data_IF_705298863027
#
_entry.id   IF_705298863027
#
_cell.length_a   1.000
_cell.length_b   1.000
_cell.length_c   1.000
_cell.angle_alpha   90.00
_cell.angle_beta   90.00
_cell.angle_gamma   90.00
#
_symmetry.space_group_name_H-M   'P 1'
#
loop_
_entity.id
_entity.type
_entity.pdbx_description
1 polymer ?
#
# COMPACT_ATOMS: atom_id res chain seq x y z
N UNK A 1 -17.09 8.83 -2.08
CA UNK A 1 -16.25 10.00 -1.47
C UNK A 1 -15.40 10.50 -2.90
N UNK A 2 -14.78 12.20 -2.72
CA UNK A 2 -14.58 12.45 -4.00
C UNK A 2 -13.21 13.03 -3.33
N UNK A 3 -12.08 12.73 -4.15
CA UNK A 3 -10.35 12.94 -3.34
C UNK A 3 -10.46 14.16 -3.98
N UNK A 4 -9.64 14.89 -3.10
CA UNK A 4 -9.50 16.50 -2.76
C UNK A 4 -8.34 16.78 -4.48
N UNK A 5 -9.25 17.89 -5.30
CA UNK A 5 -8.50 18.21 -6.72
C UNK A 5 -7.18 18.08 -6.67
N UNK A 6 -6.22 18.19 -5.69
CA UNK A 6 -4.95 18.58 -5.46
C UNK A 6 -4.30 16.75 -5.28
N UNK A 7 -5.09 16.14 -4.77
CA UNK A 7 -4.79 14.18 -4.90
C UNK A 7 -4.86 14.09 -6.30
N UNK A 8 -6.16 14.37 -7.28
CA UNK A 8 -6.07 13.98 -8.57
C UNK A 8 -5.16 14.22 -9.23
N UNK A 9 -5.06 15.67 -9.38
CA UNK A 9 -4.19 16.36 -10.15
C UNK A 9 -2.51 15.57 -9.43
N UNK A 10 -1.99 15.21 -8.59
CA UNK A 10 -0.90 14.56 -8.20
C UNK A 10 -0.90 12.78 -9.28
N UNK A 11 -2.04 12.33 -8.91
CA UNK A 11 -1.74 10.95 -9.47
C UNK A 11 -3.19 10.73 -10.56
N UNK A 12 -2.28 11.63 -11.25
CA UNK A 12 -3.34 11.43 -13.03
C UNK A 12 -4.56 11.53 -13.22
N UNK A 13 -5.59 11.65 -11.99
CA UNK A 13 -6.84 11.33 -12.18
C UNK A 13 -8.44 12.34 -12.70
N UNK A 14 -7.19 13.95 -13.04
CA UNK A 14 -8.26 14.49 -13.97
C UNK A 14 -9.38 14.08 -14.54
N UNK A 15 -9.34 12.96 -15.57
CA UNK A 15 -10.46 12.84 -16.29
C UNK A 15 -11.20 11.29 -15.44
N UNK A 16 -10.99 10.98 -14.30
CA UNK A 16 -11.34 9.95 -13.80
C UNK A 16 -10.18 8.63 -13.70
N UNK A 17 -10.43 7.91 -13.49
CA UNK A 17 -9.56 6.06 -13.19
C UNK A 17 -9.76 5.51 -12.10
N UNK A 18 -8.63 4.92 -11.91
CA UNK A 18 -9.15 3.61 -10.59
C UNK A 18 -8.72 3.91 -9.41
N UNK A 19 -9.01 4.00 -7.94
CA UNK A 19 -8.39 3.87 -6.68
C UNK A 19 -8.82 2.70 -5.80
N UNK A 20 -7.44 2.21 -6.12
CA UNK A 20 -7.69 1.12 -4.82
C UNK A 20 -7.73 1.67 -3.41
N UNK A 21 -8.36 0.98 -2.21
CA UNK A 21 -7.86 1.08 -1.11
C UNK A 21 -7.80 -0.01 -0.18
N UNK A 22 -6.81 0.11 1.15
CA UNK A 22 -6.66 -0.84 2.16
C UNK A 22 -7.51 -0.07 2.99
N UNK A 23 -7.93 -0.89 4.12
CA UNK A 23 -8.10 -0.31 5.34
C UNK A 23 -7.59 -0.90 6.27
N UNK A 24 -7.19 -0.41 7.04
CA UNK A 24 -6.12 -0.72 8.56
C UNK A 24 -7.12 -0.31 9.81
N UNK A 25 -8.59 -0.29 9.60
CA UNK A 25 -9.38 -0.19 10.98
C UNK A 25 -9.25 1.06 11.24
N UNK A 26 -8.77 1.90 11.61
CA UNK A 26 -8.50 3.39 11.81
C UNK A 26 -7.45 4.28 11.10
N UNK A 27 -7.30 3.44 9.91
CA UNK A 27 -6.88 4.62 9.03
C UNK A 27 -7.48 3.92 7.63
N UNK A 28 -7.94 4.36 6.51
CA UNK A 28 -7.82 4.00 5.05
C UNK A 28 -6.76 4.53 4.10
N UNK A 29 -5.80 3.61 3.69
CA UNK A 29 -4.94 4.02 2.55
C UNK A 29 -5.61 4.00 1.43
N UNK A 30 -5.32 4.95 0.54
CA UNK A 30 -5.71 5.14 -0.54
C UNK A 30 -4.40 5.29 -1.74
N UNK A 31 -4.60 4.40 -2.53
CA UNK A 31 -3.69 4.21 -3.69
C UNK A 31 -4.27 4.55 -4.95
N UNK A 32 -3.34 5.08 -5.97
CA UNK A 32 -3.46 5.47 -7.27
C UNK A 32 -3.27 4.54 -8.07
N UNK A 33 -4.67 4.11 -8.71
CA UNK A 33 -4.34 2.85 -9.72
C UNK A 33 -4.83 1.84 -9.52
N UNK A 34 -4.37 0.62 -10.00
CA UNK A 34 -5.02 -0.82 -9.42
C UNK A 34 -3.81 -1.26 -8.18
N UNK A 35 -4.82 -2.01 -7.33
CA UNK A 35 -3.71 -2.74 -6.22
C UNK A 35 -2.84 -3.54 -6.62
N UNK A 36 -2.93 -4.78 -7.69
CA UNK A 36 -2.26 -5.37 -8.20
C UNK A 36 -0.66 -4.53 -8.67
N UNK A 37 -0.51 -3.76 -9.01
CA UNK A 37 -0.03 -2.45 -9.21
C UNK A 37 1.39 -2.24 -8.75
N UNK A 38 -0.20 -1.77 -7.33
CA UNK A 38 1.12 -1.34 -6.52
C UNK A 38 1.68 -2.47 -5.68
N UNK A 39 1.44 -3.59 -5.52
CA UNK A 39 1.11 -4.58 -4.59
C UNK A 39 2.83 -5.07 -5.25
N UNK A 40 2.57 -5.38 -6.87
CA UNK A 40 4.01 -5.69 -7.63
C UNK A 40 5.34 -4.28 -7.34
N UNK A 41 5.30 -3.23 -7.33
CA UNK A 41 6.30 -2.57 -7.11
C UNK A 41 6.55 -2.17 -5.04
N UNK A 42 5.55 -2.74 -4.40
CA UNK A 42 6.43 -2.80 -3.51
C UNK A 42 6.60 -4.04 -2.68
N UNK A 43 6.40 -5.04 -3.85
CA UNK A 43 6.89 -6.27 -3.29
C UNK A 43 8.33 -6.27 -4.05
N UNK A 44 8.69 -5.52 -5.23
CA UNK A 44 10.29 -4.98 -5.96
C UNK A 44 10.88 -3.93 -4.89
N UNK A 45 10.12 -3.15 -4.08
CA UNK A 45 10.95 -2.59 -3.30
C UNK A 45 11.41 -3.10 -1.73
N UNK A 46 10.69 -3.88 -1.55
CA UNK A 46 11.56 -5.04 -0.38
C UNK A 46 12.70 -5.48 -0.22
N UNK A 47 13.60 -5.65 0.38
CA UNK A 47 14.80 -6.21 0.22
C UNK A 47 14.92 -7.53 1.08
N UNK A 48 16.31 -7.64 1.50
CA UNK A 48 15.86 -9.04 2.45
C UNK A 48 16.07 -8.58 4.09
N UNK A 49 16.88 -7.41 4.24
CA UNK A 49 16.77 -6.88 5.22
C UNK A 49 15.35 -6.20 5.27
N UNK A 50 14.94 -5.52 4.58
CA UNK A 50 13.56 -5.46 5.55
C UNK A 50 12.70 -6.46 5.69
N UNK A 51 12.27 -7.35 4.82
CA UNK A 51 12.26 -8.73 5.54
C UNK A 51 12.25 -9.17 6.82
N UNK A 52 13.74 -9.20 7.18
CA UNK A 52 14.31 -9.54 8.43
C UNK A 52 13.97 -8.83 9.75
N UNK A 53 14.10 -7.29 9.44
CA UNK A 53 13.33 -6.27 10.38
C UNK A 53 11.63 -6.65 10.70
N UNK A 54 10.97 -7.07 9.33
CA UNK A 54 9.62 -6.70 9.77
C UNK A 54 9.59 -8.17 10.58
N UNK A 55 9.68 -9.48 9.92
CA UNK A 55 9.63 -10.65 10.64
C UNK A 55 10.50 -10.40 12.58
N UNK A 56 11.09 -10.00 12.49
CA UNK A 56 11.82 -9.87 14.21
C UNK A 56 10.42 -8.70 15.08
N UNK A 57 9.89 -7.57 14.13
CA UNK A 57 9.19 -6.68 14.66
C UNK A 57 7.83 -7.17 14.88
N UNK A 58 7.34 -8.64 14.79
CA UNK A 58 5.54 -8.93 14.72
C UNK A 58 5.73 -9.26 16.40
N UNK A 59 6.60 -9.08 17.01
CA UNK A 59 6.23 -9.39 18.64
C UNK A 59 5.96 -11.17 18.79
N UNK A 60 5.87 -12.15 18.12
CA UNK A 60 5.11 -13.56 18.05
C UNK A 60 6.25 -13.86 17.14
N UNK A 61 7.10 -15.41 17.24
CA UNK A 61 8.20 -16.01 16.48
C UNK A 61 7.42 -16.90 15.97
N UNK A 62 5.74 -16.88 16.06
CA UNK A 62 5.30 -17.81 15.26
C UNK A 62 4.59 -17.40 14.52
N UNK A 63 4.13 -16.45 14.24
CA UNK A 63 3.58 -15.09 13.14
C UNK A 63 5.00 -15.19 11.71
N UNK A 64 5.92 -15.58 12.32
CA UNK A 64 6.97 -14.77 11.56
C UNK A 64 7.74 -15.82 10.32
N UNK A 65 6.55 -17.24 10.81
CA UNK A 65 7.27 -18.71 9.93
C UNK A 65 6.05 -19.16 8.95
N UNK A 66 5.12 -18.44 8.90
CA UNK A 66 3.95 -18.58 7.73
C UNK A 66 4.02 -18.08 6.46
#
# INVERSE_FOLDING_TARGET
MSLPAAARRRWGLQDGGDVAYLDLGDAVLLVAGRVESLRRELFESLTDEDWEQARTGFGDTDLATE
#
